data_IF_081316602701
#
_entry.id   IF_081316602701
#
_cell.length_a   1.000
_cell.length_b   1.000
_cell.length_c   1.000
_cell.angle_alpha   90.00
_cell.angle_beta   90.00
_cell.angle_gamma   90.00
#
_symmetry.space_group_name_H-M   'P 1'
#
loop_
_entity.id
_entity.type
_entity.pdbx_description
1 polymer ?
#
# COMPACT_ATOMS: atom_id res chain seq x y z
N UNK A 1 -18.20 2.52 -17.26
CA UNK A 1 -17.76 3.89 -16.51
C UNK A 1 -18.51 4.61 -15.71
N UNK A 2 -18.27 4.63 -14.40
CA UNK A 2 -19.30 4.95 -13.35
C UNK A 2 -18.66 6.16 -13.33
N UNK A 3 -19.74 7.34 -13.43
CA UNK A 3 -19.39 8.85 -13.49
C UNK A 3 -19.14 9.42 -12.01
N UNK A 4 -19.18 8.58 -10.64
CA UNK A 4 -19.54 9.41 -9.56
C UNK A 4 -17.91 9.49 -9.12
N UNK A 5 -18.25 10.17 -7.71
CA UNK A 5 -16.63 11.15 -6.90
C UNK A 5 -16.13 9.30 -6.81
N UNK A 6 -15.11 8.67 -7.10
CA UNK A 6 -14.09 7.90 -6.63
C UNK A 6 -14.01 7.52 -5.47
N UNK A 7 -13.77 8.93 -4.36
CA UNK A 7 -13.31 9.11 -3.06
C UNK A 7 -14.34 8.68 -2.26
N UNK A 8 -16.18 8.49 -2.36
CA UNK A 8 -16.85 8.76 -1.71
C UNK A 8 -17.08 7.09 -0.77
N UNK A 9 -16.95 7.40 0.28
CA UNK A 9 -17.67 6.34 0.68
C UNK A 9 -18.57 5.38 1.11
N UNK A 10 -19.55 6.05 0.78
CA UNK A 10 -20.95 5.73 0.35
C UNK A 10 -21.34 4.85 -0.58
N UNK A 11 -20.74 5.59 -1.95
CA UNK A 11 -20.33 5.12 -3.24
C UNK A 11 -19.97 3.63 -3.41
N UNK A 12 -18.62 3.79 -2.71
CA UNK A 12 -17.74 2.63 -2.73
C UNK A 12 -18.42 1.54 -1.71
N UNK A 13 -19.04 1.85 -1.01
CA UNK A 13 -19.84 0.47 -0.34
C UNK A 13 -20.98 0.22 -0.81
N UNK A 14 -21.82 1.04 -1.66
CA UNK A 14 -22.81 0.49 -2.80
C UNK A 14 -22.13 -0.62 -3.26
N UNK A 15 -21.10 -0.36 -4.26
CA UNK A 15 -20.45 -0.96 -5.25
C UNK A 15 -20.38 -2.25 -4.25
N UNK A 16 -20.17 -2.46 -3.28
CA UNK A 16 -19.28 -3.58 -2.64
C UNK A 16 -20.96 -4.82 -2.33
N UNK A 17 -21.82 -3.86 -2.32
CA UNK A 17 -22.99 -4.29 -1.59
C UNK A 17 -23.72 -4.74 -2.70
N UNK A 18 -23.76 -4.19 -3.69
CA UNK A 18 -24.16 -4.59 -4.99
C UNK A 18 -23.35 -5.74 -5.96
N UNK A 19 -21.98 -5.91 -6.02
CA UNK A 19 -20.94 -6.89 -6.54
C UNK A 19 -20.38 -7.86 -6.13
N UNK A 20 -20.45 -7.42 -4.68
CA UNK A 20 -18.90 -8.42 -3.31
C UNK A 20 -17.74 -7.26 -3.79
N UNK A 21 -16.72 -7.42 -2.63
CA UNK A 21 -15.75 -7.10 -2.40
C UNK A 21 -14.86 -7.84 -3.85
N UNK A 22 -14.30 -6.81 -4.44
CA UNK A 22 -13.47 -7.45 -5.76
C UNK A 22 -11.92 -8.29 -5.10
N UNK A 23 -11.72 -8.86 -5.58
CA UNK A 23 -10.53 -9.72 -5.54
C UNK A 23 -9.30 -8.54 -6.03
N UNK A 24 -9.35 -7.91 -7.22
CA UNK A 24 -8.53 -7.15 -7.72
C UNK A 24 -9.25 -5.74 -7.49
N UNK A 25 -8.25 -4.55 -7.38
CA UNK A 25 -8.99 -3.24 -7.92
C UNK A 25 -7.73 -2.34 -8.43
N UNK A 26 -8.18 -1.79 -9.76
CA UNK A 26 -7.28 -0.95 -10.20
C UNK A 26 -7.51 0.53 -9.44
N UNK A 27 -6.95 1.40 -9.34
CA UNK A 27 -6.86 2.96 -8.93
C UNK A 27 -6.38 3.49 -10.04
N UNK A 28 -7.21 3.43 -11.50
CA UNK A 28 -7.24 4.46 -12.44
C UNK A 28 -8.26 5.44 -12.66
N UNK A 29 -8.14 6.51 -11.66
CA UNK A 29 -9.80 7.48 -11.01
C UNK A 29 -9.16 9.03 -11.66
N UNK A 30 -9.13 9.85 -10.54
CA UNK A 30 -9.24 11.29 -10.84
C UNK A 30 -7.57 11.45 -10.63
N UNK A 31 -6.51 10.39 -10.26
CA UNK A 31 -5.32 10.76 -10.06
C UNK A 31 -4.87 11.90 -8.93
N UNK A 32 -6.06 12.48 -8.07
CA UNK A 32 -6.19 13.29 -6.56
C UNK A 32 -5.37 12.65 -5.92
N UNK A 33 -4.25 12.56 -5.48
CA UNK A 33 -3.46 12.10 -4.09
C UNK A 33 -4.55 12.16 -3.20
N UNK A 34 -5.68 13.05 -2.65
CA UNK A 34 -6.46 12.73 -2.09
C UNK A 34 -7.53 11.63 -1.94
N UNK A 35 -7.80 11.47 -3.47
CA UNK A 35 -8.45 10.34 -3.82
C UNK A 35 -8.09 9.46 -3.55
N UNK A 36 -6.98 8.54 -4.00
CA UNK A 36 -6.14 7.63 -3.87
C UNK A 36 -5.82 7.25 -2.61
N UNK A 37 -5.72 8.25 -1.60
CA UNK A 37 -5.17 7.47 -0.57
C UNK A 37 -6.92 7.23 0.45
N UNK A 38 -7.67 8.23 0.00
CA UNK A 38 -9.60 7.37 0.25
C UNK A 38 -9.62 6.21 0.10
N UNK A 39 -9.76 6.06 -1.57
CA UNK A 39 -9.86 4.80 -2.28
C UNK A 39 -8.89 3.36 -1.18
N UNK A 40 -8.02 3.82 -1.16
CA UNK A 40 -6.88 3.21 -0.71
C UNK A 40 -7.55 2.63 0.53
N UNK A 41 -7.09 3.31 1.41
CA UNK A 41 -7.74 3.44 3.03
C UNK A 41 -8.92 2.46 3.21
N UNK A 42 -10.33 2.68 2.29
CA UNK A 42 -11.32 1.90 1.99
C UNK A 42 -11.76 0.46 1.52
N UNK A 43 -10.77 0.61 0.34
CA UNK A 43 -11.00 -0.79 -0.27
C UNK A 43 -9.79 -1.53 0.32
N UNK A 44 -8.61 -1.44 0.46
CA UNK A 44 -7.54 -2.34 0.53
C UNK A 44 -7.63 -3.06 1.80
N UNK A 45 -8.33 -2.46 2.85
CA UNK A 45 -8.37 -3.74 4.23
C UNK A 45 -9.44 -4.62 3.68
N UNK A 46 -10.60 -4.50 3.02
CA UNK A 46 -11.34 -5.00 2.53
C UNK A 46 -11.38 -6.34 2.00
N UNK A 47 -10.09 -6.39 1.02
CA UNK A 47 -9.88 -6.86 -0.22
C UNK A 47 -9.38 -8.63 0.82
N UNK A 48 -9.52 -9.39 -0.50
CA UNK A 48 -9.15 -10.82 0.24
C UNK A 48 -8.20 -11.15 0.57
N UNK A 49 -7.49 -12.31 1.22
CA UNK A 49 -6.35 -12.66 1.31
C UNK A 49 -5.02 -12.94 0.08
N UNK A 50 -5.83 -12.83 -1.30
CA UNK A 50 -5.07 -13.21 -1.63
C UNK A 50 -5.33 -11.55 -3.32
N UNK A 51 -5.90 -10.59 -2.47
CA UNK A 51 -6.12 -9.48 -3.43
C UNK A 51 -4.75 -8.80 -3.73
N UNK A 52 -5.22 -8.05 -4.80
CA UNK A 52 -3.93 -6.85 -5.31
C UNK A 52 -4.80 -5.53 -5.37
N UNK A 53 -4.12 -4.47 -4.95
CA UNK A 53 -4.75 -3.13 -5.13
C UNK A 53 -3.10 -2.47 -5.78
N UNK A 54 -3.67 -1.88 -7.19
CA UNK A 54 -2.77 -1.27 -7.56
C UNK A 54 -3.28 -0.03 -7.86
N UNK A 55 -2.33 1.37 -8.65
CA UNK A 55 -2.31 2.62 -8.88
C UNK A 55 -1.70 2.75 -9.81
N UNK A 56 -2.07 3.20 -10.92
CA UNK A 56 -1.36 4.22 -12.08
C UNK A 56 -1.67 5.40 -12.06
N UNK A 57 -0.42 5.77 -12.88
CA UNK A 57 -0.51 7.43 -12.79
C UNK A 57 -0.37 7.82 -12.20
N UNK A 58 1.13 7.27 -11.40
CA UNK A 58 1.52 7.89 -10.16
C UNK A 58 2.35 8.96 -10.86
N UNK A 59 2.71 9.37 -11.41
CA UNK A 59 3.59 10.51 -11.76
C UNK A 59 3.17 11.58 -11.56
N UNK A 60 1.73 11.58 -11.43
CA UNK A 60 1.00 12.77 -10.71
C UNK A 60 0.93 12.96 -9.34
N UNK A 61 1.41 12.14 -8.47
CA UNK A 61 2.18 12.05 -7.09
C UNK A 61 3.14 13.20 -6.92
N UNK A 62 3.79 13.80 -8.20
CA UNK A 62 4.70 14.63 -8.09
C UNK A 62 4.36 16.19 -8.70
N UNK A 63 2.87 15.93 -9.40
CA UNK A 63 2.72 17.63 -10.04
C UNK A 63 1.45 18.33 -9.09
N UNK A 64 1.88 19.29 -8.42
CA UNK A 64 1.17 20.03 -7.17
C UNK A 64 -0.72 20.36 -7.51
N UNK A 65 -1.28 20.68 -9.08
CA UNK A 65 -2.29 20.65 -9.61
C UNK A 65 -3.20 19.10 -8.82
N UNK A 66 -2.40 17.92 -8.78
CA UNK A 66 -3.27 16.87 -8.49
C UNK A 66 -2.91 16.45 -7.02
N UNK A 67 -2.38 17.55 -6.20
CA UNK A 67 -2.06 17.59 -4.47
C UNK A 67 -0.80 16.78 -4.05
N UNK A 68 0.39 16.75 -5.60
CA UNK A 68 1.74 16.41 -5.65
C UNK A 68 2.64 16.76 -5.26
N UNK A 69 3.78 16.34 -4.85
CA UNK A 69 4.80 16.73 -4.25
C UNK A 69 6.54 16.01 -4.10
N UNK A 70 7.40 16.24 -4.55
CA UNK A 70 8.67 15.30 -4.54
C UNK A 70 8.38 15.08 -2.81
N UNK A 71 8.59 16.56 -1.51
CA UNK A 71 8.42 15.90 -0.13
C UNK A 71 7.26 16.14 0.06
N UNK A 72 6.41 16.22 -0.56
CA UNK A 72 4.79 15.70 0.49
C UNK A 72 4.27 14.69 0.72
N UNK A 73 4.47 14.50 2.44
CA UNK A 73 4.70 13.15 2.46
C UNK A 73 2.63 12.07 2.82
N UNK A 74 1.60 13.05 2.23
CA UNK A 74 0.74 13.24 2.17
C UNK A 74 0.75 12.25 0.04
N UNK A 75 1.53 12.07 -0.59
CA UNK A 75 1.12 11.49 -1.76
C UNK A 75 1.51 10.22 -1.41
N UNK A 76 1.49 9.63 -2.67
CA UNK A 76 0.85 8.07 -2.73
C UNK A 76 2.26 7.41 -2.64
N UNK A 77 2.72 8.08 -3.49
CA UNK A 77 4.31 7.73 -3.58
C UNK A 77 4.86 7.79 -2.22
N UNK A 78 5.19 8.62 -1.25
CA UNK A 78 5.52 8.54 -0.33
C UNK A 78 5.19 8.30 0.92
N UNK A 79 3.69 7.96 1.14
CA UNK A 79 3.09 6.60 1.65
C UNK A 79 3.30 5.33 1.45
N UNK A 80 4.23 5.12 -0.18
CA UNK A 80 4.46 3.66 -0.32
C UNK A 80 5.81 3.76 0.36
N UNK A 81 6.87 4.32 -0.13
CA UNK A 81 8.09 4.42 0.53
C UNK A 81 7.68 4.18 1.94
N UNK A 82 7.13 4.72 2.81
CA UNK A 82 6.92 4.42 4.33
C UNK A 82 6.16 2.77 4.63
N UNK A 83 5.35 2.04 3.79
CA UNK A 83 5.12 0.81 3.54
C UNK A 83 6.46 0.29 3.41
N UNK A 84 7.64 0.29 2.81
CA UNK A 84 8.71 -0.74 3.01
C UNK A 84 9.06 -0.75 4.11
N UNK A 85 9.11 0.02 4.71
CA UNK A 85 9.39 0.22 6.54
C UNK A 85 8.36 -0.71 7.68
N UNK A 86 6.86 -0.66 7.02
CA UNK A 86 5.96 -1.30 7.62
C UNK A 86 5.97 -2.86 7.71
N UNK A 87 6.10 -2.93 5.91
CA UNK A 87 6.46 -4.02 5.48
C UNK A 87 7.75 -5.03 6.09
N UNK A 88 8.85 -4.77 6.68
CA UNK A 88 9.57 -4.89 7.11
C UNK A 88 9.58 -4.74 8.76
N UNK A 89 8.83 -4.60 9.38
CA UNK A 89 8.79 -4.02 10.81
C UNK A 89 9.07 -5.13 11.50
N UNK A 90 8.66 -6.38 11.54
CA UNK A 90 9.13 -7.82 12.57
C UNK A 90 10.96 -7.76 12.29
N UNK A 91 11.56 -7.18 11.22
CA UNK A 91 12.51 -7.66 11.07
C UNK A 91 13.62 -6.13 11.90
N UNK A 92 12.72 -5.24 12.41
CA UNK A 92 13.54 -3.60 12.80
C UNK A 92 13.83 -3.40 14.08
N UNK A 93 13.94 -4.70 14.91
CA UNK A 93 13.59 -5.40 16.48
C UNK A 93 13.33 -4.26 17.07
N UNK A 94 12.16 -3.51 16.79
CA UNK A 94 10.66 -2.70 17.25
C UNK A 94 11.34 -1.06 17.09
N UNK A 95 12.33 -0.87 16.71
CA UNK A 95 12.49 0.73 15.56
C UNK A 95 11.55 0.72 14.56
N UNK A 96 10.58 0.00 14.11
CA UNK A 96 9.19 -0.21 13.37
C UNK A 96 8.10 -0.51 13.96
N UNK A 97 7.17 -0.02 14.42
CA UNK A 97 5.64 -0.24 15.18
C UNK A 97 5.39 -1.32 14.00
N UNK A 98 4.92 -2.74 13.85
CA UNK A 98 3.81 -3.59 13.06
C UNK A 98 2.49 -3.15 13.02
N UNK A 99 1.92 -3.09 12.08
CA UNK A 99 0.76 -2.73 11.80
C UNK A 99 -0.10 -3.72 10.86
N UNK A 100 -1.04 -2.94 10.22
CA UNK A 100 -1.87 -3.74 9.20
C UNK A 100 -0.71 -3.80 8.04
N UNK A 101 -0.24 -2.97 7.14
CA UNK A 101 0.63 -3.61 6.22
C UNK A 101 1.52 -4.20 6.44
N UNK A 102 2.43 -4.47 7.73
CA UNK A 102 3.17 -5.51 8.29
C UNK A 102 2.42 -6.73 8.27
N UNK A 103 0.81 -7.36 8.44
CA UNK A 103 0.31 -8.10 8.39
C UNK A 103 -0.25 -8.80 7.65
N UNK A 104 -0.58 -7.78 6.95
CA UNK A 104 -1.76 -7.98 5.80
C UNK A 104 -1.83 -7.37 4.37
N UNK A 105 0.03 -6.84 4.55
CA UNK A 105 0.58 -7.22 3.11
C UNK A 105 1.56 -8.16 2.95
N UNK A 106 1.37 -8.37 1.39
CA UNK A 106 2.53 -9.97 1.30
C UNK A 106 3.81 -9.23 0.93
N UNK A 107 3.47 -8.42 -0.15
CA UNK A 107 3.97 -7.37 -1.45
C UNK A 107 3.88 -6.11 -1.91
N UNK A 108 4.64 -5.70 -2.07
CA UNK A 108 4.80 -4.08 -2.80
C UNK A 108 5.73 -4.42 -3.86
N UNK A 109 5.14 -3.74 -5.47
CA UNK A 109 6.25 -3.66 -6.35
C UNK A 109 6.00 -2.07 -6.91
N UNK A 110 6.83 -1.96 -7.15
CA UNK A 110 7.45 -0.57 -8.19
C UNK A 110 7.61 -0.88 -9.36
N UNK A 111 7.09 0.15 -10.34
CA UNK A 111 7.04 0.51 -11.67
C UNK A 111 7.06 1.61 -11.78
N UNK A 112 7.10 2.02 -13.23
CA UNK A 112 7.20 3.57 -13.91
C UNK A 112 5.90 3.81 -13.44
N UNK A 113 5.71 4.98 -12.60
CA UNK A 113 4.37 5.20 -12.82
C UNK A 113 3.21 4.18 -11.81
N UNK A 114 3.66 3.20 -11.36
CA UNK A 114 2.61 2.15 -10.93
C UNK A 114 3.24 1.43 -9.92
N UNK A 115 2.25 1.51 -8.69
CA UNK A 115 2.47 0.86 -7.49
C UNK A 115 1.16 -0.27 -7.12
N UNK A 116 1.47 -1.49 -6.30
CA UNK A 116 1.22 -2.89 -6.71
C UNK A 116 1.16 -3.13 -5.80
N UNK A 117 0.12 -3.97 -4.54
CA UNK A 117 0.17 -3.62 -3.33
C UNK A 117 -0.47 -5.31 -3.54
N UNK A 118 -0.03 -6.25 -3.09
CA UNK A 118 -0.53 -7.91 -3.12
C UNK A 118 -0.66 -7.97 -1.45
N UNK A 119 -2.28 -8.30 -1.04
CA UNK A 119 -2.69 -8.24 0.45
C UNK A 119 -2.19 -10.07 0.35
N UNK A 120 -2.00 -10.59 1.86
CA UNK A 120 -1.69 -11.70 1.87
C UNK A 120 -1.64 -11.55 4.13
N UNK A 121 -2.08 -12.77 4.37
CA UNK A 121 -1.96 -13.49 5.64
C UNK A 121 -0.29 -13.39 5.94
N UNK A 122 0.44 -12.52 6.50
CA UNK A 122 1.29 -12.45 7.05
C UNK A 122 1.85 -12.72 8.28
N UNK A 123 2.27 -14.09 9.17
CA UNK A 123 2.29 -14.34 10.42
C UNK A 123 4.10 -13.35 10.78
N UNK A 124 3.89 -13.57 11.75
CA UNK A 124 5.60 -13.10 12.52
C UNK A 124 6.72 -13.04 11.91
N UNK A 125 7.14 -12.29 11.47
CA UNK A 125 9.13 -12.87 10.65
C UNK A 125 9.41 -12.96 11.47
N UNK A 126 10.37 -14.05 12.16
CA UNK A 126 11.54 -14.18 13.41
C UNK A 126 13.11 -14.37 12.58
N UNK A 127 13.52 -13.58 12.33
CA UNK A 127 15.00 -13.93 11.63
C UNK A 127 16.05 -14.77 12.51
N UNK A 128 16.37 -15.80 12.42
CA UNK A 128 17.37 -16.95 12.94
C UNK A 128 19.13 -15.94 12.43
N UNK A 129 19.44 -15.58 13.65
CA UNK A 129 20.71 -15.08 13.14
C UNK A 129 21.65 -16.30 12.58
N UNK A 130 21.72 -16.82 11.43
CA UNK A 130 23.14 -18.10 10.90
C UNK A 130 23.81 -17.18 10.33
N UNK A 131 25.04 -17.14 10.97
CA UNK A 131 26.22 -16.51 10.23
C UNK A 131 27.64 -16.56 11.53
N UNK A 132 28.59 -17.05 11.30
CA UNK A 132 29.93 -17.81 12.07
C UNK A 132 30.56 -16.32 12.86
N UNK A 133 30.54 -16.58 13.97
CA UNK A 133 31.27 -15.84 15.18
C UNK A 133 32.62 -15.28 14.39
N UNK A 134 32.78 -13.69 14.16
CA UNK A 134 33.85 -13.43 13.46
C UNK A 134 35.29 -13.83 14.48
N UNK A 135 35.65 -14.82 14.13
CA UNK A 135 37.17 -15.47 14.49
C UNK A 135 37.60 -13.88 15.30
N UNK A 136 37.23 -13.72 16.48
CA UNK A 136 38.66 -12.74 16.87
C UNK A 136 40.16 -12.96 16.84
N UNK A 137 40.46 -12.57 16.06
CA UNK A 137 41.74 -12.37 15.37
C UNK A 137 43.08 -12.07 16.75
N UNK A 138 44.04 -12.78 17.20
CA UNK A 138 45.05 -12.42 18.13
C UNK A 138 45.96 -11.21 17.59
#
# INVERSE_FOLDING_TARGET
MLTQPQADEQFLQSLIDEFGVPDIVLDDGSHQMEHIAKTFNFLYPRLPKNGVYLVEDLHTAYWDEFGGGVSKPETFINLSKEYIDRLNADHSRGQVVPNFITRQTFGISFYDSVVVLEKGDVWSKQGVHRGHKPLLGR
#
